data_IF_480983055478
#
_entry.id   IF_480983055478
#
_cell.length_a   1.000
_cell.length_b   1.000
_cell.length_c   1.000
_cell.angle_alpha   90.00
_cell.angle_beta   90.00
_cell.angle_gamma   90.00
#
_symmetry.space_group_name_H-M   'P 1'
#
loop_
_entity.id
_entity.type
_entity.pdbx_description
1 polymer ?
#
# COMPACT_ATOMS: atom_id res chain seq x y z
N UNK A 1 -13.36 3.33 13.80
CA UNK A 1 -12.60 1.86 13.67
C UNK A 1 -13.10 1.09 12.77
N UNK A 2 -12.32 0.69 11.99
CA UNK A 2 -12.65 -0.48 10.69
C UNK A 2 -13.66 -1.13 11.10
N UNK A 3 -14.92 -1.96 10.19
CA UNK A 3 -15.93 -2.46 10.85
C UNK A 3 -16.19 -3.59 9.33
N UNK A 4 -15.88 -4.87 9.85
CA UNK A 4 -15.60 -5.71 8.78
C UNK A 4 -17.21 -6.62 8.95
N UNK A 5 -17.74 -6.44 7.63
CA UNK A 5 -19.35 -7.03 7.77
C UNK A 5 -18.98 -8.60 6.60
N UNK A 6 -19.02 -9.79 7.26
CA UNK A 6 -18.97 -11.20 6.87
C UNK A 6 -20.44 -11.53 6.15
N UNK A 7 -21.63 -10.68 6.82
CA UNK A 7 -23.07 -11.80 6.60
C UNK A 7 -23.07 -11.88 4.87
N UNK A 8 -22.24 -11.35 3.95
CA UNK A 8 -22.81 -12.43 2.72
C UNK A 8 -21.16 -13.52 2.24
N UNK A 9 -21.18 -14.22 3.14
CA UNK A 9 -20.27 -15.24 3.15
C UNK A 9 -21.24 -16.22 3.53
N UNK A 10 -22.08 -16.46 3.98
CA UNK A 10 -22.58 -17.32 4.88
C UNK A 10 -23.31 -18.68 3.95
N UNK A 11 -23.23 -18.08 3.01
CA UNK A 11 -23.61 -19.73 1.55
C UNK A 11 -22.53 -20.32 1.57
N UNK A 12 -21.19 -20.08 1.82
CA UNK A 12 -20.07 -20.64 1.67
C UNK A 12 -19.33 -21.36 3.40
N UNK A 13 -19.55 -19.81 4.07
CA UNK A 13 -18.83 -20.52 5.78
C UNK A 13 -19.86 -20.55 6.66
N UNK A 14 -20.51 -21.38 7.48
CA UNK A 14 -20.96 -21.01 8.25
C UNK A 14 -20.82 -20.55 9.79
N UNK A 15 -21.81 -19.81 10.58
CA UNK A 15 -21.07 -19.55 11.85
C UNK A 15 -20.44 -20.37 13.04
N UNK A 16 -20.75 -21.67 12.52
CA UNK A 16 -20.05 -22.84 13.34
C UNK A 16 -19.03 -23.01 12.69
N UNK A 17 -18.32 -22.73 11.58
CA UNK A 17 -17.10 -22.90 10.87
C UNK A 17 -16.21 -21.70 11.40
N UNK A 18 -16.97 -20.76 12.08
CA UNK A 18 -16.29 -19.39 11.97
C UNK A 18 -15.99 -19.58 13.58
N UNK A 19 -16.76 -20.00 14.34
CA UNK A 19 -16.64 -20.14 16.05
C UNK A 19 -15.93 -21.41 15.98
N UNK A 20 -15.66 -22.70 15.43
CA UNK A 20 -14.71 -23.46 15.44
C UNK A 20 -13.41 -22.95 15.34
N UNK A 21 -12.68 -21.83 14.80
CA UNK A 21 -11.49 -21.28 14.27
C UNK A 21 -11.50 -20.48 15.64
N UNK A 22 -11.78 -20.40 16.73
CA UNK A 22 -11.83 -19.54 17.54
C UNK A 22 -10.26 -19.75 18.37
N UNK A 23 -9.70 -20.86 18.73
CA UNK A 23 -8.53 -21.00 19.24
C UNK A 23 -7.73 -21.19 18.25
N UNK A 24 -7.55 -21.29 17.18
CA UNK A 24 -6.45 -20.94 16.02
C UNK A 24 -6.88 -19.55 15.51
N UNK A 25 -7.22 -18.77 15.72
CA UNK A 25 -7.22 -17.65 15.07
C UNK A 25 -6.69 -16.70 16.66
N UNK A 26 -7.66 -17.31 18.02
CA UNK A 26 -6.51 -16.62 19.67
C UNK A 26 -4.86 -17.25 19.61
N UNK A 27 -4.73 -18.19 18.69
CA UNK A 27 -3.58 -19.08 19.15
C UNK A 27 -2.37 -18.16 17.76
N UNK A 28 -2.88 -18.16 16.52
CA UNK A 28 -2.25 -16.63 15.42
C UNK A 28 -1.55 -15.51 16.52
N UNK A 29 -2.90 -14.89 16.59
CA UNK A 29 -2.22 -13.99 17.40
C UNK A 29 -2.04 -13.36 18.07
N UNK A 30 -1.57 -14.23 19.27
CA UNK A 30 -1.14 -14.68 20.24
C UNK A 30 0.69 -14.64 20.05
N UNK A 31 0.55 -15.74 18.55
CA UNK A 31 1.75 -15.75 18.37
C UNK A 31 2.64 -14.65 17.37
N UNK A 32 1.89 -13.49 16.93
CA UNK A 32 1.93 -12.10 16.89
C UNK A 32 2.76 -11.98 17.57
N UNK A 33 1.86 -11.24 18.63
CA UNK A 33 1.57 -10.23 19.23
C UNK A 33 2.99 -10.60 20.50
N UNK A 34 3.10 -11.73 21.08
CA UNK A 34 4.38 -12.09 21.94
C UNK A 34 5.54 -12.49 21.05
N UNK A 35 5.33 -12.65 19.75
CA UNK A 35 6.74 -12.68 18.92
C UNK A 35 7.36 -13.54 18.94
N UNK A 36 6.63 -15.28 19.07
CA UNK A 36 7.30 -16.03 19.28
C UNK A 36 6.88 -17.21 18.39
N UNK A 37 6.63 -16.61 16.94
CA UNK A 37 6.61 -16.78 15.67
C UNK A 37 7.61 -17.01 14.72
N UNK A 38 7.49 -17.66 13.66
CA UNK A 38 8.53 -17.83 12.12
C UNK A 38 8.69 -16.53 12.04
N UNK A 39 9.69 -15.63 11.83
CA UNK A 39 10.26 -14.63 11.03
C UNK A 39 10.01 -13.01 12.54
N UNK A 40 9.84 -13.45 13.61
CA UNK A 40 9.97 -12.67 14.18
C UNK A 40 11.07 -12.00 14.63
N UNK A 41 11.94 -11.88 14.15
CA UNK A 41 12.96 -10.86 13.38
C UNK A 41 12.51 -9.55 12.68
N UNK A 42 11.25 -9.27 12.34
CA UNK A 42 10.88 -8.53 11.14
C UNK A 42 9.68 -8.35 12.32
N UNK A 43 9.42 -7.46 13.31
CA UNK A 43 7.82 -7.53 14.67
C UNK A 43 8.20 -5.92 14.73
N UNK A 44 9.00 -5.18 14.50
CA UNK A 44 9.38 -4.39 14.57
C UNK A 44 8.07 -2.76 14.20
N UNK A 45 7.76 -3.17 12.93
CA UNK A 45 6.28 -2.41 12.44
C UNK A 45 5.64 -1.94 13.29
N UNK A 46 5.10 -3.76 14.46
CA UNK A 46 3.98 -3.10 15.67
C UNK A 46 4.51 -1.62 16.63
N UNK A 47 5.82 -1.56 16.67
CA UNK A 47 6.07 -0.71 17.35
C UNK A 47 6.17 0.74 16.87
N UNK A 48 5.96 1.05 15.31
CA UNK A 48 5.93 1.91 14.99
C UNK A 48 5.38 2.86 15.20
N UNK A 49 3.55 2.84 15.51
CA UNK A 49 2.58 3.69 15.71
C UNK A 49 3.23 4.42 17.08
N UNK A 50 2.81 6.05 16.71
CA UNK A 50 3.71 6.91 18.05
C UNK A 50 2.36 8.00 18.16
N UNK A 51 1.77 8.60 19.55
CA UNK A 51 0.94 9.69 19.51
C UNK A 51 1.27 11.19 20.05
N UNK A 52 3.12 10.89 19.82
CA UNK A 52 3.96 12.01 19.84
C UNK A 52 5.35 12.25 18.92
N UNK A 53 5.07 13.46 17.98
CA UNK A 53 6.26 13.85 17.15
C UNK A 53 7.72 13.32 18.11
N UNK A 54 8.29 11.72 17.48
CA UNK A 54 10.02 11.93 17.68
C UNK A 54 10.85 12.95 17.40
N UNK A 55 11.77 12.44 17.68
CA UNK A 55 12.98 13.58 16.87
C UNK A 55 13.34 13.06 15.70
N UNK A 56 13.17 12.03 15.15
CA UNK A 56 12.92 11.29 13.46
C UNK A 56 11.92 11.95 12.99
N UNK A 57 10.55 12.07 13.20
CA UNK A 57 9.27 12.28 12.85
C UNK A 57 9.56 14.02 12.64
N UNK A 58 10.23 14.71 13.68
CA UNK A 58 10.36 16.00 13.41
C UNK A 58 11.50 16.46 12.48
N UNK A 59 12.42 16.09 12.24
CA UNK A 59 13.26 16.10 11.32
C UNK A 59 12.62 15.62 9.69
N UNK A 60 12.10 14.29 9.60
CA UNK A 60 11.19 14.43 8.40
C UNK A 60 10.56 15.65 7.95
N UNK A 61 9.73 15.94 8.90
CA UNK A 61 9.00 17.63 8.58
C UNK A 61 9.41 18.46 8.39
N UNK A 62 10.57 18.90 8.66
CA UNK A 62 11.52 19.93 8.03
C UNK A 62 12.52 19.40 6.98
N UNK A 63 12.89 18.28 6.71
CA UNK A 63 13.31 18.07 5.24
C UNK A 63 12.19 17.82 4.43
N UNK A 64 10.95 18.11 4.71
CA UNK A 64 9.84 17.95 3.87
C UNK A 64 9.45 19.33 3.53
N UNK A 65 9.41 20.29 4.40
CA UNK A 65 9.06 21.57 4.64
C UNK A 65 10.34 22.32 3.35
N UNK A 66 11.75 21.56 3.19
CA UNK A 66 12.76 22.24 2.69
C UNK A 66 12.48 21.35 1.40
N UNK A 67 12.10 20.38 1.08
CA UNK A 67 11.75 20.08 -0.14
C UNK A 67 10.95 20.87 -0.59
N UNK A 68 9.62 21.05 -0.15
CA UNK A 68 8.90 21.82 -0.71
C UNK A 68 8.91 23.31 -1.15
N UNK A 69 10.03 24.00 -0.37
CA UNK A 69 10.34 25.13 -0.94
C UNK A 69 11.31 25.36 -1.95
N UNK A 70 11.83 24.04 -2.30
CA UNK A 70 12.95 24.41 -3.02
C UNK A 70 12.88 23.58 -4.27
N UNK A 71 12.12 23.15 -4.22
CA UNK A 71 11.39 21.61 -5.54
C UNK A 71 10.54 22.21 -6.26
N UNK A 72 10.19 22.23 -7.77
CA UNK A 72 9.05 21.57 -8.09
C UNK A 72 8.52 20.30 -8.14
N UNK A 73 9.47 19.85 -8.02
CA UNK A 73 9.50 18.31 -8.14
C UNK A 73 10.27 17.38 -6.71
N UNK A 74 9.45 16.28 -6.83
CA UNK A 74 9.76 15.25 -5.88
C UNK A 74 10.40 13.66 -6.25
N UNK A 75 11.36 13.47 -7.00
CA UNK A 75 11.43 11.79 -7.55
C UNK A 75 11.67 10.89 -6.05
N UNK A 76 10.91 9.76 -5.94
CA UNK A 76 10.62 8.81 -4.52
C UNK A 76 11.46 7.61 -5.46
N UNK A 77 12.92 7.13 -5.11
CA UNK A 77 13.26 6.45 -5.61
C UNK A 77 13.39 5.48 -5.32
N UNK A 78 12.77 4.02 -5.65
CA UNK A 78 12.19 2.80 -4.82
C UNK A 78 12.01 1.71 -5.34
N UNK A 79 11.72 0.26 -5.02
CA UNK A 79 10.58 -0.35 -5.65
C UNK A 79 10.20 -1.29 -4.36
N UNK A 80 9.20 -2.28 -4.70
CA UNK A 80 8.28 -2.62 -3.49
C UNK A 80 7.91 -1.98 -2.46
N UNK A 81 8.07 -2.42 -1.29
CA UNK A 81 7.72 -1.21 -0.15
C UNK A 81 7.93 -0.25 0.07
N UNK A 82 8.77 0.22 -0.41
CA UNK A 82 9.83 1.56 -1.31
C UNK A 82 9.24 2.08 -2.07
N UNK A 83 7.87 1.81 -2.06
CA UNK A 83 7.32 2.71 -3.95
C UNK A 83 5.77 2.43 -3.11
N UNK A 84 5.71 1.51 -3.09
CA UNK A 84 3.63 0.95 -3.29
C UNK A 84 3.53 2.08 -2.11
N UNK A 85 3.59 1.24 -0.33
CA UNK A 85 3.14 1.80 0.65
C UNK A 85 2.94 3.72 0.59
N UNK A 86 4.40 4.61 0.02
CA UNK A 86 3.75 5.80 0.10
C UNK A 86 3.01 6.20 -0.86
N UNK A 87 2.99 5.71 -2.37
CA UNK A 87 2.11 5.87 -3.46
C UNK A 87 0.96 5.28 -3.08
N UNK A 88 0.71 4.27 -2.01
CA UNK A 88 -0.60 3.82 -2.01
C UNK A 88 -1.71 4.96 -1.35
N UNK A 89 -1.02 5.61 -0.47
CA UNK A 89 -1.39 6.67 0.25
C UNK A 89 -1.88 8.50 0.00
N UNK A 90 -0.73 8.27 -0.92
CA UNK A 90 -0.76 9.59 -1.82
C UNK A 90 -1.87 9.48 -2.73
N UNK A 91 -1.79 8.88 -3.49
CA UNK A 91 -3.24 8.64 -4.41
C UNK A 91 -4.49 8.12 -3.86
N UNK A 92 -4.98 7.61 -3.07
CA UNK A 92 -5.89 7.39 -2.02
C UNK A 92 -6.19 8.68 -1.34
N UNK A 93 -5.64 9.55 -1.14
CA UNK A 93 -5.86 10.80 -0.08
C UNK A 93 -5.95 11.66 -0.78
N UNK A 94 -5.37 12.01 -2.21
CA UNK A 94 -5.26 13.18 -3.12
C UNK A 94 -5.93 12.74 -4.34
N UNK A 95 -6.53 11.71 -4.62
CA UNK A 95 -6.73 11.36 -5.60
C UNK A 95 -5.41 10.51 -7.07
N UNK A 96 -5.71 10.44 -8.19
CA UNK A 96 -4.49 9.55 -9.35
C UNK A 96 -4.34 10.79 -9.90
N UNK A 97 -4.85 11.86 -9.91
CA UNK A 97 -4.52 12.94 -10.38
C UNK A 97 -3.79 14.27 -9.68
N UNK A 98 -3.09 13.68 -8.37
CA UNK A 98 -2.75 14.20 -7.38
C UNK A 98 -1.46 15.74 -8.15
N UNK A 99 -0.55 14.94 -8.87
CA UNK A 99 0.40 16.26 -9.46
C UNK A 99 -0.90 17.15 -10.51
N UNK A 100 -1.69 17.39 -10.85
CA UNK A 100 -1.93 18.35 -11.70
C UNK A 100 -2.23 19.44 -10.87
N UNK A 101 -1.78 20.76 -11.46
CA UNK A 101 -1.11 21.73 -10.77
C UNK A 101 0.29 22.27 -9.46
N UNK A 102 0.53 21.32 -9.26
CA UNK A 102 1.62 21.53 -8.36
C UNK A 102 2.89 22.17 -9.01
N UNK A 103 3.42 22.30 -7.83
CA UNK A 103 5.26 22.80 -7.78
C UNK A 103 6.05 23.28 -7.19
N UNK A 104 6.19 24.71 -7.08
CA UNK A 104 6.97 24.86 -5.71
C UNK A 104 6.25 24.99 -4.70
N UNK A 105 6.64 25.07 -3.86
CA UNK A 105 5.67 24.49 -2.31
C UNK A 105 4.73 24.02 -1.81
N UNK A 106 3.90 23.07 -3.33
CA UNK A 106 3.60 21.96 -3.32
C UNK A 106 4.26 21.09 -4.28
N UNK A 107 5.40 20.03 -4.38
CA UNK A 107 5.95 19.68 -5.42
C UNK A 107 5.16 18.60 -5.86
N UNK A 108 5.16 18.01 -6.91
CA UNK A 108 4.81 17.59 -7.73
C UNK A 108 5.60 16.16 -7.56
N UNK A 109 4.58 15.21 -7.40
CA UNK A 109 5.88 13.63 -6.82
C UNK A 109 5.36 12.48 -7.48
N UNK A 110 7.14 12.04 -8.15
CA UNK A 110 6.97 10.65 -8.66
C UNK A 110 7.72 9.86 -8.45
N UNK A 111 7.56 8.81 -8.92
CA UNK A 111 8.33 7.69 -8.56
C UNK A 111 9.29 7.17 -9.74
N UNK A 112 10.26 6.56 -9.26
CA UNK A 112 11.70 5.93 -10.12
C UNK A 112 12.61 4.90 -9.37
N UNK A 113 12.72 4.04 -10.44
CA UNK A 113 13.99 2.61 -10.10
C UNK A 113 12.74 1.91 -9.31
N UNK A 114 11.42 1.94 -9.89
CA UNK A 114 10.16 0.71 -10.18
C UNK A 114 10.18 -0.20 -11.05
N UNK A 115 11.24 0.15 -11.93
CA UNK A 115 11.23 -0.95 -13.24
C UNK A 115 12.32 -0.22 -14.19
N UNK A 116 12.43 -1.19 -15.34
CA UNK A 116 13.49 -0.57 -16.32
C UNK A 116 13.20 -0.06 -17.71
N UNK A 117 11.77 0.22 -17.73
CA UNK A 117 11.58 0.55 -19.00
C UNK A 117 12.22 2.28 -19.44
N UNK A 118 12.77 2.01 -20.83
CA UNK A 118 13.45 3.04 -21.08
C UNK A 118 12.39 4.53 -21.76
N UNK A 119 11.12 3.98 -21.96
CA UNK A 119 9.95 4.87 -22.18
C UNK A 119 9.65 5.68 -21.29
N UNK A 120 9.21 5.20 -20.00
CA UNK A 120 8.94 5.66 -18.57
C UNK A 120 10.57 6.84 -18.43
N UNK A 121 11.98 5.75 -18.45
CA UNK A 121 12.71 6.86 -18.29
C UNK A 121 12.43 8.30 -18.68
N UNK A 122 12.75 8.21 -20.12
CA UNK A 122 12.57 9.18 -21.49
C UNK A 122 11.44 10.58 -20.92
N UNK A 123 10.40 9.75 -20.37
CA UNK A 123 9.21 10.47 -20.28
C UNK A 123 10.01 11.46 -18.87
N UNK A 124 9.67 10.55 -17.70
CA UNK A 124 10.51 11.50 -16.37
C UNK A 124 11.62 12.54 -16.62
N UNK A 125 12.70 12.03 -17.35
CA UNK A 125 13.40 13.35 -17.54
C UNK A 125 13.41 14.24 -18.25
N UNK A 126 12.46 13.97 -19.60
CA UNK A 126 11.49 15.14 -19.71
C UNK A 126 11.04 15.84 -19.00
N UNK A 127 9.98 15.74 -17.84
CA UNK A 127 9.49 16.04 -17.03
C UNK A 127 10.69 17.11 -15.90
N UNK A 128 12.07 16.47 -15.58
CA UNK A 128 13.02 17.19 -15.09
C UNK A 128 13.33 18.48 -15.71
N UNK A 129 13.36 18.27 -17.12
CA UNK A 129 13.78 19.17 -18.00
C UNK A 129 13.32 20.80 -17.41
N UNK A 130 13.78 21.59 -16.94
CA UNK A 130 13.99 23.23 -16.78
C UNK A 130 13.44 23.02 -15.01
N UNK A 131 12.95 22.26 -14.45
CA UNK A 131 12.21 22.23 -13.12
C UNK A 131 13.18 21.92 -12.08
N UNK A 132 13.19 22.55 -10.55
CA UNK A 132 14.02 22.39 -9.80
C UNK A 132 13.57 20.90 -9.07
N UNK A 133 14.24 20.17 -8.54
CA UNK A 133 13.93 18.55 -8.16
C UNK A 133 14.85 18.48 -6.77
N UNK A 134 14.56 17.55 -6.19
CA UNK A 134 14.67 16.33 -5.18
C UNK A 134 15.12 15.53 -4.96
N UNK A 135 15.05 13.91 -4.45
CA UNK A 135 15.25 12.88 -4.95
C UNK A 135 15.78 12.47 -3.49
N UNK A 136 14.93 11.33 -3.04
CA UNK A 136 14.65 10.63 -1.73
C UNK A 136 14.92 8.89 -2.74
N UNK A 137 16.42 8.69 -1.42
CA UNK A 137 16.41 6.99 -2.33
C UNK A 137 16.14 6.28 -1.01
N UNK A 138 15.75 5.34 -1.56
CA UNK A 138 14.86 4.31 -0.31
C UNK A 138 15.64 2.85 -0.90
N UNK A 139 16.53 2.87 0.45
CA UNK A 139 16.95 0.97 -0.09
C UNK A 139 17.72 0.51 1.16
N UNK A 140 17.56 -0.56 1.26
CA UNK A 140 18.70 -0.78 2.69
C UNK A 140 19.91 -1.40 2.40
N UNK A 141 20.21 -1.82 1.34
CA UNK A 141 21.23 -1.86 0.31
C UNK A 141 22.08 -1.65 -0.79
N UNK A 142 21.14 -0.56 -1.34
CA UNK A 142 21.56 -0.18 -3.14
C UNK A 142 21.83 -1.12 -3.84
N UNK A 143 21.52 -2.44 -3.60
CA UNK A 143 22.20 -3.75 -4.41
C UNK A 143 20.92 -4.13 -5.43
N UNK A 144 20.10 -3.58 -5.27
CA UNK A 144 19.04 -3.81 -6.28
C UNK A 144 19.04 -2.72 -7.45
N UNK A 145 18.80 -3.68 -8.70
CA UNK A 145 19.50 -2.98 -9.73
C UNK A 145 18.85 -2.08 -10.33
N UNK A 146 17.12 -2.06 -10.25
CA UNK A 146 16.33 -0.86 -10.51
C UNK A 146 16.25 0.69 -9.69
N UNK A 147 16.46 0.60 -8.82
CA UNK A 147 16.81 1.82 -7.73
C UNK A 147 18.58 2.13 -7.74
N UNK A 148 19.13 1.36 -7.67
CA UNK A 148 20.63 1.58 -8.39
C UNK A 148 20.75 2.46 -10.01
N UNK A 149 20.40 1.87 -10.65
CA UNK A 149 20.35 2.65 -12.22
C UNK A 149 19.88 3.68 -11.96
N UNK A 150 18.64 4.02 -11.54
CA UNK A 150 17.75 5.61 -11.03
C UNK A 150 18.74 6.37 -10.22
N UNK A 151 19.16 5.65 -9.11
CA UNK A 151 19.97 7.05 -8.48
C UNK A 151 21.57 6.76 -8.87
N UNK A 152 21.75 6.58 -9.65
CA UNK A 152 23.08 6.86 -10.61
C UNK A 152 22.58 7.73 -11.70
N UNK A 153 21.61 7.60 -12.37
CA UNK A 153 21.11 8.69 -13.59
C UNK A 153 20.37 10.09 -12.87
N UNK A 154 19.55 9.82 -11.67
CA UNK A 154 19.10 11.22 -11.00
C UNK A 154 20.08 12.07 -10.40
N UNK A 155 21.10 11.60 -9.40
CA UNK A 155 21.86 12.10 -9.28
C UNK A 155 23.42 12.76 -9.94
N UNK A 156 23.56 12.23 -10.98
CA UNK A 156 24.52 12.89 -12.24
C UNK A 156 23.37 14.09 -12.54
N UNK A 157 22.31 13.68 -12.67
CA UNK A 157 21.44 14.91 -13.08
C UNK A 157 21.35 16.21 -12.04
N UNK A 158 21.27 15.68 -10.79
CA UNK A 158 21.64 16.72 -9.56
C UNK A 158 22.45 17.42 -9.87
N UNK A 159 24.05 17.04 -9.90
CA UNK A 159 25.01 17.02 -10.12
C UNK A 159 25.37 18.37 -11.03
N UNK A 160 25.07 17.62 -12.12
CA UNK A 160 24.99 18.69 -13.42
C UNK A 160 24.52 19.72 -13.30
N UNK A 161 23.23 20.29 -12.59
CA UNK A 161 22.63 21.22 -12.74
C UNK A 161 22.81 21.81 -11.32
N UNK A 162 23.37 21.66 -10.23
CA UNK A 162 23.28 22.41 -9.27
C UNK A 162 25.02 22.22 -8.62
N UNK A 163 26.11 21.61 -9.41
CA UNK A 163 27.16 21.28 -8.75
C UNK A 163 27.69 20.17 -7.88
N UNK A 164 28.02 19.30 -7.49
CA UNK A 164 28.20 18.07 -6.58
C UNK A 164 27.72 19.12 -5.18
N UNK A 165 28.51 20.20 -4.59
CA UNK A 165 27.79 20.90 -3.00
C UNK A 165 25.94 21.04 -3.13
N UNK A 166 25.48 21.86 -4.54
CA UNK A 166 23.99 21.79 -4.29
C UNK A 166 23.29 21.03 -4.43
N UNK A 167 24.07 19.76 -5.21
CA UNK A 167 23.28 18.69 -5.36
C UNK A 167 23.16 17.36 -3.85
N UNK A 168 23.98 17.68 -2.98
CA UNK A 168 23.96 17.50 -1.63
C UNK A 168 22.88 17.31 -0.83
N UNK A 169 22.52 18.63 -0.99
CA UNK A 169 21.66 19.22 0.14
C UNK A 169 19.93 19.00 -0.84
N UNK A 170 20.40 18.27 -1.39
CA UNK A 170 18.52 18.07 -2.17
C UNK A 170 18.52 16.28 -2.50
N UNK A 171 19.16 15.50 -1.69
CA UNK A 171 19.53 14.32 -2.23
C UNK A 171 18.91 13.63 -0.56
N UNK A 172 18.17 12.68 -0.07
CA UNK A 172 17.55 11.88 0.93
C UNK A 172 17.93 11.08 0.88
N UNK A 173 18.45 10.36 1.77
CA UNK A 173 18.90 8.83 1.89
C UNK A 173 18.11 8.17 3.04
N UNK A 174 17.37 7.26 2.83
CA UNK A 174 16.28 6.31 3.48
C UNK A 174 17.02 4.94 3.59
N UNK A 175 17.50 4.35 4.42
CA UNK A 175 18.34 3.25 4.62
C UNK A 175 18.35 2.62 5.99
N UNK A 176 19.80 1.83 5.90
CA UNK A 176 19.69 1.27 7.22
C UNK A 176 20.99 1.61 7.76
N UNK A 177 20.57 1.36 9.73
CA UNK A 177 21.60 3.12 10.17
C UNK A 177 22.79 2.96 10.48
N UNK A 178 23.55 1.30 9.92
CA UNK A 178 24.88 0.79 9.92
C UNK A 178 25.61 0.37 8.94
N UNK A 179 25.13 0.06 7.84
CA UNK A 179 25.49 -0.90 6.84
C UNK A 179 24.73 -1.07 5.39
N UNK A 180 25.58 -1.61 4.16
CA UNK A 180 25.02 -0.85 2.85
C UNK A 180 25.63 0.05 2.50
N UNK A 181 26.00 -0.36 0.72
CA UNK A 181 25.94 0.94 -0.20
C UNK A 181 25.77 1.87 -0.01
N UNK A 182 24.35 2.20 0.17
CA UNK A 182 23.91 3.35 0.78
C UNK A 182 24.06 4.24 1.23
N UNK A 183 24.01 3.67 2.68
CA UNK A 183 24.48 4.37 4.17
C UNK A 183 26.13 5.22 3.77
N UNK A 184 27.18 3.70 3.38
CA UNK A 184 28.17 4.12 2.62
C UNK A 184 28.33 5.50 2.15
N UNK A 185 27.93 6.11 0.71
CA UNK A 185 27.38 6.59 0.25
C UNK A 185 27.06 7.84 0.75
N UNK A 186 26.13 8.03 1.24
CA UNK A 186 25.22 9.03 1.85
C UNK A 186 26.42 10.04 2.94
N UNK A 187 27.20 8.63 3.61
CA UNK A 187 28.14 9.07 4.58
C UNK A 187 29.41 9.93 4.04
N UNK A 188 29.96 9.47 3.26
CA UNK A 188 31.02 9.87 2.50
C UNK A 188 30.40 11.17 1.56
N UNK A 189 29.37 11.55 1.10
CA UNK A 189 28.90 12.70 0.63
C UNK A 189 28.40 13.57 1.23
N UNK A 190 28.02 13.30 2.19
CA UNK A 190 27.27 14.09 3.64
C UNK A 190 25.91 14.00 3.34
N UNK A 191 25.25 13.05 2.56
CA UNK A 191 23.60 13.36 2.26
C UNK A 191 22.75 12.82 3.44
N UNK A 192 21.37 14.12 3.93
CA UNK A 192 20.70 13.88 4.61
C UNK A 192 20.33 12.19 4.90
N UNK A 193 20.14 11.53 6.27
CA UNK A 193 20.05 9.94 6.13
C UNK A 193 18.73 10.60 7.05
N UNK A 194 17.78 9.39 6.82
CA UNK A 194 16.28 8.70 7.78
C UNK A 194 16.96 6.93 7.71
N UNK A 195 16.56 6.70 8.78
CA UNK A 195 16.87 4.80 8.98
C UNK A 195 15.36 4.34 8.78
N UNK A 196 15.66 2.80 8.04
CA UNK A 196 14.69 2.11 8.07
C UNK A 196 15.07 1.18 8.73
N UNK A 197 14.27 1.27 10.01
CA UNK A 197 14.09 0.09 10.67
C UNK A 197 14.77 -1.61 10.34
N UNK A 198 16.03 -1.90 10.89
CA UNK A 198 16.37 -3.59 10.59
C UNK A 198 15.30 -4.54 10.65
N UNK A 199 14.28 -4.09 11.41
CA UNK A 199 13.83 -5.23 12.05
C UNK A 199 12.21 -4.93 11.35
N UNK A 200 12.41 -4.07 10.51
CA UNK A 200 10.96 -3.96 9.63
C UNK A 200 11.05 -4.31 8.42
N UNK A 201 10.01 -5.09 7.69
CA UNK A 201 10.49 -5.91 6.62
C UNK A 201 9.75 -4.55 5.30
N UNK A 202 9.96 -4.08 4.00
CA UNK A 202 9.68 -3.94 2.85
C UNK A 202 8.31 -3.38 2.75
N UNK A 203 7.34 -4.24 2.96
CA UNK A 203 5.91 -4.13 2.43
C UNK A 203 5.48 -3.91 4.23
N UNK A 204 6.01 -3.87 5.54
CA UNK A 204 5.51 -2.99 6.50
C UNK A 204 5.99 -1.91 6.88
N UNK A 205 6.87 -1.34 5.73
CA UNK A 205 7.30 -0.38 6.18
C UNK A 205 6.90 1.54 5.85
N UNK A 206 5.36 1.17 5.51
CA UNK A 206 5.10 2.71 5.07
C UNK A 206 4.77 3.50 6.46
N UNK A 207 4.96 3.38 7.30
CA UNK A 207 4.80 3.61 9.08
C UNK A 207 6.71 4.63 9.10
N UNK A 208 7.45 3.65 8.17
CA UNK A 208 8.98 4.40 8.64
C UNK A 208 9.10 5.38 7.75
N UNK A 209 10.61 6.21 7.85
CA UNK A 209 10.78 7.52 6.73
C UNK A 209 10.54 7.09 5.48
N UNK A 210 10.43 5.45 5.10
CA UNK A 210 10.27 4.84 3.94
C UNK A 210 9.14 5.76 3.38
N UNK A 211 7.88 5.60 4.16
CA UNK A 211 6.36 6.41 4.14
C UNK A 211 6.59 7.89 4.24
N UNK A 212 6.77 8.04 5.53
CA UNK A 212 6.42 9.26 5.96
C UNK A 212 7.20 10.44 5.33
N UNK A 213 8.66 10.36 4.74
CA UNK A 213 9.12 11.45 4.00
C UNK A 213 8.58 11.91 2.93
N UNK A 214 7.98 10.56 2.22
CA UNK A 214 7.13 11.05 0.63
C UNK A 214 5.98 11.44 1.07
N UNK A 215 5.24 11.23 1.72
CA UNK A 215 4.28 11.40 2.35
C UNK A 215 4.06 13.19 3.20
N UNK A 216 4.80 13.26 3.58
CA UNK A 216 5.04 14.86 4.22
C UNK A 216 5.20 15.71 3.60
N UNK A 217 6.00 15.40 2.23
CA UNK A 217 6.24 16.30 1.09
C UNK A 217 5.18 16.18 -0.01
N UNK A 218 4.47 15.12 0.48
CA UNK A 218 3.12 15.28 -0.58
C UNK A 218 2.01 16.09 0.36
N UNK A 219 2.46 16.64 1.68
CA UNK A 219 1.37 17.66 2.32
C UNK A 219 0.41 16.96 3.07
N UNK A 220 0.62 15.50 3.42
CA UNK A 220 -0.40 14.61 4.22
C UNK A 220 0.12 14.77 5.67
N UNK A 221 -0.87 14.55 6.77
CA UNK A 221 -0.28 14.99 8.29
C UNK A 221 -0.07 13.79 8.53
N UNK A 222 1.38 13.41 8.52
CA UNK A 222 2.22 12.18 9.16
C UNK A 222 1.75 11.70 10.40
N UNK A 223 1.78 13.23 11.25
CA UNK A 223 1.10 12.76 12.83
C UNK A 223 -0.14 12.11 12.96
N UNK A 224 -1.16 12.49 12.55
CA UNK A 224 -2.62 11.84 12.21
C UNK A 224 -2.71 10.77 11.58
N UNK A 225 -1.74 10.40 10.72
CA UNK A 225 -1.73 8.73 9.83
C UNK A 225 -0.82 8.21 11.12
N UNK A 226 0.04 8.69 11.83
CA UNK A 226 0.70 8.00 13.25
C UNK A 226 -0.59 7.55 14.22
N UNK A 227 -0.90 8.55 14.80
CA UNK A 227 -2.10 8.34 15.61
C UNK A 227 -3.26 7.54 15.22
N UNK A 228 -3.74 7.53 13.67
CA UNK A 228 -4.57 6.38 13.28
C UNK A 228 -4.28 4.46 13.44
N UNK A 229 -3.05 4.93 12.71
CA UNK A 229 -2.36 3.64 13.46
C UNK A 229 -2.15 3.22 14.69
N UNK A 230 -1.89 4.27 15.82
CA UNK A 230 -1.65 3.77 17.17
C UNK A 230 -3.38 3.61 17.72
N UNK A 231 -3.97 4.26 17.41
CA UNK A 231 -5.70 3.59 17.28
C UNK A 231 -5.85 2.03 17.18
N UNK A 232 -5.61 1.50 15.63
CA UNK A 232 -5.31 0.80 15.40
C UNK A 232 -5.02 -0.79 16.61
N UNK A 233 -3.50 -0.14 16.58
CA UNK A 233 -2.77 -1.16 17.49
C UNK A 233 -3.72 -1.30 18.89
N UNK A 234 -4.10 0.19 19.65
CA UNK A 234 -4.99 0.13 20.68
C UNK A 234 -6.44 -0.93 20.93
N UNK A 235 -6.67 -0.55 19.74
CA UNK A 235 -8.54 -1.46 19.28
C UNK A 235 -8.39 -2.72 18.83
N UNK A 236 -7.64 -3.37 17.86
CA UNK A 236 -7.36 -4.38 17.53
C UNK A 236 -6.39 -5.65 18.12
N UNK A 237 -6.28 -5.22 19.56
CA UNK A 237 -5.57 -6.55 20.36
C UNK A 237 -7.10 -6.94 21.13
N UNK A 238 -7.77 -6.73 21.04
CA UNK A 238 -9.33 -7.34 21.55
C UNK A 238 -9.07 -8.93 21.24
N UNK A 239 -9.20 -9.84 22.08
CA UNK A 239 -8.91 -11.31 21.88
C UNK A 239 -10.56 -12.29 22.19
N UNK A 240 -11.19 -11.56 20.47
CA UNK A 240 -12.61 -12.42 20.45
C UNK A 240 -12.85 -12.25 18.74
N UNK A 241 -13.87 -12.81 18.62
CA UNK A 241 -14.45 -12.40 17.42
C UNK A 241 -15.83 -10.79 17.40
N UNK A 242 -15.46 -9.86 18.50
CA UNK A 242 -15.71 -8.40 17.82
C UNK A 242 -14.73 -7.68 17.30
N UNK A 243 -13.50 -8.13 17.22
CA UNK A 243 -12.05 -7.97 16.31
C UNK A 243 -12.24 -8.41 15.28
N UNK A 244 -12.39 -7.14 14.39
CA UNK A 244 -12.24 -7.35 12.70
C UNK A 244 -11.26 -7.77 12.29
N UNK A 245 -9.58 -7.60 12.97
CA UNK A 245 -8.73 -8.37 12.47
C UNK A 245 -9.16 -9.76 12.71
N UNK A 246 -9.97 -10.94 13.16
CA UNK A 246 -10.29 -11.78 13.72
C UNK A 246 -10.99 -12.57 12.62
N UNK A 247 -12.10 -11.61 12.19
CA UNK A 247 -13.25 -11.94 11.29
C UNK A 247 -12.42 -11.92 9.97
N UNK A 248 -11.43 -11.32 9.28
CA UNK A 248 -11.30 -10.93 8.40
C UNK A 248 -9.88 -12.35 8.21
N UNK A 249 -9.30 -12.63 9.10
CA UNK A 249 -8.46 -13.49 8.81
C UNK A 249 -8.84 -14.69 8.77
N UNK A 250 -10.02 -15.15 10.02
CA UNK A 250 -10.86 -16.61 9.94
C UNK A 250 -11.63 -16.78 8.79
N UNK A 251 -12.13 -16.13 8.18
CA UNK A 251 -13.05 -16.07 6.80
C UNK A 251 -12.65 -16.05 5.66
N UNK A 252 -11.08 -15.32 5.57
CA UNK A 252 -9.98 -15.82 4.66
C UNK A 252 -9.70 -17.13 4.49
N UNK A 253 -9.35 -17.54 5.43
CA UNK A 253 -9.05 -18.98 5.80
C UNK A 253 -9.28 -19.86 5.49
N UNK A 254 -10.94 -19.75 6.13
CA UNK A 254 -11.99 -20.79 5.82
C UNK A 254 -12.13 -20.79 4.38
N UNK A 255 -12.47 -19.96 3.48
CA UNK A 255 -12.75 -19.61 2.17
C UNK A 255 -11.74 -20.33 1.35
N UNK A 256 -10.32 -20.11 1.67
CA UNK A 256 -9.37 -20.61 1.14
C UNK A 256 -9.78 -22.48 1.54
N UNK A 257 -9.65 -23.10 2.56
CA UNK A 257 -9.98 -24.46 2.97
C UNK A 257 -11.44 -24.45 2.52
N UNK A 258 -12.39 -23.73 1.55
CA UNK A 258 -13.67 -24.05 1.10
C UNK A 258 -13.33 -24.07 -0.63
N UNK A 259 -12.05 -24.16 -0.75
CA UNK A 259 -10.99 -24.17 -2.48
C UNK A 259 -11.17 -22.60 -3.11
N UNK A 260 -11.61 -21.68 -2.29
CA UNK A 260 -11.32 -20.38 -3.02
C UNK A 260 -9.77 -20.31 -3.10
N UNK A 261 -9.48 -19.84 -3.87
CA UNK A 261 -8.16 -19.71 -4.64
C UNK A 261 -7.41 -18.29 -5.25
N UNK A 262 -8.76 -17.81 -5.15
CA UNK A 262 -8.20 -16.09 -5.31
C UNK A 262 -8.87 -14.78 -4.06
N UNK A 263 -8.64 -14.00 -4.17
CA UNK A 263 -9.11 -12.68 -3.42
C UNK A 263 -9.09 -11.83 -4.27
N UNK A 264 -10.10 -11.06 -4.80
CA UNK A 264 -10.36 -9.38 -5.27
C UNK A 264 -10.52 -8.41 -3.84
N UNK A 265 -9.08 -7.85 -4.42
CA UNK A 265 -9.51 -6.72 -3.05
C UNK A 265 -9.89 -5.36 -3.65
N UNK A 266 -10.86 -5.00 -3.96
CA UNK A 266 -11.56 -3.63 -4.57
C UNK A 266 -12.62 -2.05 -3.84
N UNK A 267 -12.60 -1.73 -4.43
CA UNK A 267 -13.34 -0.23 -3.74
C UNK A 267 -13.92 0.80 -5.25
N UNK A 268 -15.32 1.35 -4.88
CA UNK A 268 -14.90 2.15 -6.12
C UNK A 268 -14.52 3.72 -6.04
N UNK A 269 -13.65 3.78 -5.03
CA UNK A 269 -12.44 4.54 -4.79
C UNK A 269 -11.40 4.62 -5.73
N UNK A 270 -11.47 5.77 -7.20
CA UNK A 270 -10.49 5.36 -7.81
C UNK A 270 -8.97 5.55 -7.57
N UNK A 271 -8.56 6.61 -6.58
CA UNK A 271 -7.61 6.25 -5.48
C UNK A 271 -6.73 5.09 -4.82
N UNK A 272 -7.77 4.23 -5.21
CA UNK A 272 -7.20 3.20 -4.07
C UNK A 272 -6.65 2.03 -5.01
N UNK A 273 -6.27 1.98 -6.71
CA UNK A 273 -5.76 1.61 -7.01
C UNK A 273 -4.17 1.06 -6.80
N UNK A 274 -3.31 1.84 -6.40
CA UNK A 274 -2.24 1.93 -5.87
C UNK A 274 -2.36 1.16 -4.02
N UNK A 275 -3.33 1.61 -3.77
CA UNK A 275 -3.07 1.08 -2.32
C UNK A 275 -3.55 -0.34 -2.40
N UNK A 276 -4.56 -0.82 -3.40
CA UNK A 276 -4.67 -2.81 -3.64
C UNK A 276 -3.06 -3.28 -4.09
N UNK A 277 -2.55 -2.06 -4.78
CA UNK A 277 -1.53 -2.69 -4.91
C UNK A 277 -0.18 -2.95 -4.18
N UNK A 278 -0.55 -2.33 -3.08
CA UNK A 278 0.32 -2.70 -1.80
C UNK A 278 -0.05 -3.26 -0.89
N UNK A 279 -1.56 -3.68 -1.10
CA UNK A 279 -1.80 -4.95 -0.47
C UNK A 279 -1.52 -6.18 -1.23
N UNK A 280 -1.62 -6.28 -2.10
CA UNK A 280 -1.25 -7.51 -3.26
C UNK A 280 -0.12 -8.02 -2.77
N UNK A 281 0.93 -6.87 -2.37
CA UNK A 281 2.76 -7.16 -2.26
C UNK A 281 2.44 -7.41 -0.72
N UNK A 282 1.49 -6.63 0.20
CA UNK A 282 1.73 -7.26 1.62
C UNK A 282 1.12 -9.00 1.76
N UNK A 283 0.04 -8.85 1.09
CA UNK A 283 -0.41 -10.32 1.32
C UNK A 283 0.39 -11.61 0.30
N UNK A 284 0.41 -11.21 -0.92
CA UNK A 284 1.18 -12.11 -1.40
C UNK A 284 2.54 -12.62 -1.12
N UNK A 285 3.50 -11.62 -1.20
CA UNK A 285 4.82 -12.26 -0.20
C UNK A 285 4.47 -12.88 1.46
N UNK A 286 3.37 -12.69 1.86
CA UNK A 286 3.54 -12.96 3.35
C UNK A 286 2.86 -14.11 2.91
N UNK A 287 1.62 -14.74 2.11
CA UNK A 287 1.22 -15.72 2.26
C UNK A 287 1.66 -16.68 1.22
N UNK A 288 2.04 -16.38 0.50
CA UNK A 288 2.04 -16.99 -0.79
C UNK A 288 3.60 -18.27 -0.98
N UNK A 289 3.12 -19.36 0.12
CA UNK A 289 4.52 -19.83 0.10
C UNK A 289 4.56 -21.77 0.83
N UNK A 290 4.95 -21.96 0.35
CA UNK A 290 4.87 -23.22 0.44
C UNK A 290 4.00 -24.21 -0.12
N UNK A 291 3.64 -23.69 -1.11
CA UNK A 291 1.91 -24.50 -2.29
C UNK A 291 0.47 -23.58 -1.09
N UNK A 292 1.21 -22.78 -0.49
CA UNK A 292 -0.18 -22.10 0.30
C UNK A 292 -0.34 -20.94 -0.46
N UNK A 293 -1.65 -20.46 0.39
CA UNK A 293 -1.68 -18.98 0.24
C UNK A 293 -2.80 -18.35 -1.33
N UNK A 294 -3.63 -17.30 -0.89
CA UNK A 294 -4.85 -16.83 -1.50
C UNK A 294 -4.22 -15.89 -2.62
N UNK A 295 -4.22 -16.37 -4.03
CA UNK A 295 -3.65 -15.31 -5.12
C UNK A 295 -4.21 -13.72 -5.11
N UNK A 296 -3.54 -12.47 -4.55
CA UNK A 296 -4.26 -11.70 -4.74
C UNK A 296 -4.56 -10.71 -5.83
N UNK A 297 -6.10 -10.20 -5.81
CA UNK A 297 -6.19 -9.51 -7.18
C UNK A 297 -6.81 -8.47 -6.91
N UNK A 298 -7.00 -7.17 -7.67
CA UNK A 298 -7.28 -6.13 -7.28
C UNK A 298 -7.98 -5.30 -8.28
N UNK A 299 -9.56 -4.86 -8.18
CA UNK A 299 -10.56 -3.96 -8.92
C UNK A 299 -10.88 -3.04 -8.30
N UNK A 300 -10.60 -2.07 -9.51
CA UNK A 300 -11.64 -1.14 -9.47
C UNK A 300 -12.79 -0.68 -10.03
N UNK A 301 -13.88 -0.18 -9.18
CA UNK A 301 -15.19 -0.56 -9.66
C UNK A 301 -15.68 0.89 -9.74
N UNK A 302 -16.44 0.79 -10.34
CA UNK A 302 -17.47 0.67 -11.48
C UNK A 302 -16.27 0.30 -12.73
N UNK A 303 -15.70 0.77 -13.22
CA UNK A 303 -14.79 0.37 -14.51
C UNK A 303 -14.70 -0.93 -14.53
N UNK A 304 -14.02 -1.89 -13.22
CA UNK A 304 -13.51 -3.44 -13.95
C UNK A 304 -14.90 -4.11 -13.72
N UNK A 305 -15.75 -3.44 -13.36
CA UNK A 305 -17.57 -4.45 -13.72
C UNK A 305 -17.28 -4.54 -15.47
N UNK A 306 -17.25 -3.69 -16.15
CA UNK A 306 -17.20 -3.65 -17.25
C UNK A 306 -15.63 -4.41 -18.22
N UNK A 307 -14.60 -4.99 -16.89
CA UNK A 307 -14.02 -5.83 -17.83
C UNK A 307 -13.92 -7.20 -17.06
N UNK A 308 -14.04 -7.51 -15.44
CA UNK A 308 -13.85 -8.59 -14.97
C UNK A 308 -15.75 -8.75 -14.50
N UNK A 309 -16.46 -8.33 -14.20
CA UNK A 309 -17.68 -8.62 -13.88
C UNK A 309 -18.20 -9.99 -14.29
N UNK A 310 -18.15 -9.94 -15.63
CA UNK A 310 -18.86 -11.25 -16.47
C UNK A 310 -18.40 -12.74 -15.74
N UNK A 311 -16.68 -12.10 -15.66
CA UNK A 311 -15.71 -13.38 -15.31
C UNK A 311 -16.01 -13.62 -13.45
N UNK A 312 -16.40 -12.77 -12.78
CA UNK A 312 -16.89 -12.81 -11.95
C UNK A 312 -18.72 -13.38 -11.37
N UNK A 313 -19.24 -12.97 -12.00
CA UNK A 313 -20.68 -13.00 -11.93
C UNK A 313 -20.80 -14.88 -12.42
N UNK A 314 -20.01 -15.30 -13.49
CA UNK A 314 -20.28 -16.54 -14.10
C UNK A 314 -19.26 -17.32 -14.67
N UNK A 315 -17.91 -16.98 -14.06
CA UNK A 315 -16.63 -17.71 -14.14
C UNK A 315 -16.39 -18.78 -13.13
N UNK A 316 -15.74 -19.27 -12.69
CA UNK A 316 -15.24 -20.31 -11.67
C UNK A 316 -15.61 -19.46 -10.90
N UNK A 317 -15.95 -21.01 -9.74
CA UNK A 317 -16.35 -20.46 -7.94
C UNK A 317 -15.21 -20.46 -7.46
N UNK A 318 -14.06 -20.30 -7.68
CA UNK A 318 -13.43 -20.29 -6.55
C UNK A 318 -12.26 -18.77 -6.15
N UNK A 319 -13.62 -18.01 -6.53
CA UNK A 319 -13.33 -16.26 -6.21
C UNK A 319 -14.02 -16.09 -5.15
N UNK A 320 -13.60 -15.11 -4.36
CA UNK A 320 -14.36 -14.40 -3.16
C UNK A 320 -13.67 -12.49 -3.56
N UNK A 321 -14.74 -11.81 -3.06
CA UNK A 321 -14.27 -10.43 -2.99
C UNK A 321 -13.85 -9.73 -1.89
N UNK A 322 -13.53 -8.95 -1.83
CA UNK A 322 -13.22 -7.76 0.04
C UNK A 322 -13.37 -6.45 -0.96
N UNK A 323 -14.62 -6.12 -0.63
CA UNK A 323 -15.22 -4.62 -0.66
C UNK A 323 -14.90 -3.37 0.38
N UNK A 324 -13.78 -2.71 -0.47
CA UNK A 324 -13.60 -1.30 0.77
C UNK A 324 -13.93 -0.43 0.61
N UNK A 325 -14.69 -0.28 1.69
CA UNK A 325 -16.10 1.16 1.49
C UNK A 325 -15.32 2.41 2.19
N UNK A 326 -15.52 3.61 1.68
CA UNK A 326 -15.13 5.13 2.47
C UNK A 326 -16.69 6.05 2.25
N UNK A 327 -16.83 6.69 3.78
CA UNK A 327 -18.05 7.45 3.63
C UNK A 327 -17.74 8.43 2.43
N UNK A 328 -18.87 8.92 1.90
CA UNK A 328 -18.69 9.95 0.29
C UNK A 328 -18.00 10.71 1.43
N UNK A 329 -17.32 11.84 0.27
CA UNK A 329 -16.84 13.43 0.47
C UNK A 329 -17.92 14.53 1.09
N UNK A 330 -17.29 15.36 1.76
CA UNK A 330 -18.67 16.38 2.08
C UNK A 330 -19.11 17.52 0.93
N UNK A 331 -18.09 17.46 -0.30
CA UNK A 331 -18.26 18.21 -1.49
C UNK A 331 -19.06 16.85 -2.07
N UNK A 332 -20.42 17.04 -2.63
CA UNK A 332 -21.47 16.81 -3.51
C UNK A 332 -21.40 17.35 -4.67
N UNK A 333 -21.15 16.50 -5.95
CA UNK A 333 -22.10 16.32 -7.34
C UNK A 333 -23.37 16.14 -7.39
N UNK A 334 -24.10 16.78 -7.68
CA UNK A 334 -25.84 16.84 -8.12
C UNK A 334 -25.92 16.59 -9.20
N UNK A 335 -26.75 15.34 -9.79
CA UNK A 335 -27.24 15.57 -11.78
C UNK A 335 -27.81 16.42 -11.72
N UNK A 336 -27.58 16.86 -12.96
CA UNK A 336 -28.66 18.11 -13.81
C UNK A 336 -29.72 16.63 -14.63
N UNK A 337 -30.89 17.40 -14.63
CA UNK A 337 -31.53 17.32 -15.71
C UNK A 337 -31.05 17.49 -17.60
N UNK A 338 -31.05 17.22 -18.77
CA UNK A 338 -31.16 17.64 -19.97
C UNK A 338 -32.58 17.65 -20.42
N UNK A 339 -32.73 18.72 -21.24
CA UNK A 339 -34.18 19.21 -21.47
C UNK A 339 -34.47 17.93 -22.73
N UNK A 340 -33.81 17.07 -23.83
CA UNK A 340 -34.02 16.66 -25.02
C UNK A 340 -34.31 15.01 -23.85
N UNK A 341 -33.24 14.34 -22.91
CA UNK A 341 -33.36 13.06 -22.11
C UNK A 341 -33.28 12.42 -23.32
N UNK A 342 -32.52 12.55 -23.94
CA UNK A 342 -32.42 11.27 -25.00
C UNK A 342 -31.03 10.46 -24.70
N UNK A 343 -30.48 10.43 -23.46
CA UNK A 343 -29.41 9.44 -22.66
C UNK A 343 -30.51 8.86 -21.97
N UNK A 344 -31.97 9.02 -21.46
CA UNK A 344 -32.93 8.58 -20.58
C UNK A 344 -32.39 8.80 -18.96
N UNK A 345 -32.02 9.87 -18.52
CA UNK A 345 -31.03 9.98 -17.54
C UNK A 345 -31.78 10.75 -16.64
N UNK A 346 -32.93 11.75 -16.95
CA UNK A 346 -33.45 12.57 -16.19
C UNK A 346 -34.52 11.77 -14.73
N UNK A 347 -34.50 10.34 -15.15
CA UNK A 347 -34.68 10.11 -13.48
C UNK A 347 -33.96 10.34 -12.51
N UNK A 348 -32.29 10.28 -12.37
CA UNK A 348 -31.61 10.79 -11.57
C UNK A 348 -31.21 12.40 -11.19
N UNK A 349 -32.11 12.90 -11.69
CA UNK A 349 -32.25 14.47 -11.47
C UNK A 349 -32.40 14.68 -10.13
N UNK A 350 -31.73 15.70 -9.93
CA UNK A 350 -31.42 15.86 -8.04
C UNK A 350 -30.58 15.12 -7.09
N UNK A 351 -30.42 13.65 -7.73
CA UNK A 351 -29.49 12.86 -7.00
C UNK A 351 -28.51 13.41 -7.44
N UNK A 352 -27.42 12.81 -5.91
CA UNK A 352 -25.86 12.81 -5.99
C UNK A 352 -24.94 11.67 -6.64
N UNK A 353 -24.02 12.27 -6.92
CA UNK A 353 -23.11 11.00 -7.50
C UNK A 353 -22.73 10.00 -6.39
N UNK A 354 -22.78 9.85 -5.48
CA UNK A 354 -22.63 8.86 -4.16
C UNK A 354 -23.85 8.31 -3.51
N UNK A 355 -25.19 8.80 -4.39
CA UNK A 355 -26.14 7.81 -4.47
C UNK A 355 -26.60 7.20 -5.46
N UNK A 356 -25.64 7.18 -6.58
CA UNK A 356 -25.34 6.23 -8.00
C UNK A 356 -24.54 5.09 -7.47
N UNK A 357 -23.66 5.75 -7.22
CA UNK A 357 -22.56 4.60 -6.36
C UNK A 357 -22.78 4.33 -5.11
N UNK A 358 -23.53 4.09 -4.34
CA UNK A 358 -24.40 3.60 -3.31
C UNK A 358 -25.18 2.53 -4.14
N UNK A 359 -25.97 3.01 -4.74
CA UNK A 359 -26.93 1.52 -5.57
C UNK A 359 -26.42 0.51 -6.68
N UNK A 360 -25.22 1.03 -7.25
CA UNK A 360 -24.30 -0.04 -7.86
C UNK A 360 -23.55 -0.71 -7.18
N UNK A 361 -23.00 0.07 -5.94
CA UNK A 361 -22.42 -1.20 -4.87
C UNK A 361 -23.78 -2.19 -4.50
N UNK A 362 -24.18 -1.39 -4.05
CA UNK A 362 -25.48 -2.69 -3.65
C UNK A 362 -26.07 -3.69 -4.51
N UNK A 363 -26.40 -3.17 -5.97
CA UNK A 363 -26.40 -4.31 -6.88
C UNK A 363 -25.67 -5.09 -7.08
N UNK A 364 -24.17 -4.66 -7.16
CA UNK A 364 -22.98 -5.42 -7.36
C UNK A 364 -22.82 -6.60 -6.46
N UNK A 365 -23.33 -6.19 -5.23
CA UNK A 365 -22.91 -7.19 -4.20
C UNK A 365 -24.19 -8.73 -4.20
N UNK A 366 -25.55 -7.87 -4.39
CA UNK A 366 -26.53 -8.50 -4.65
C UNK A 366 -26.61 -9.58 -5.45
N UNK A 367 -25.92 -9.09 -6.63
CA UNK A 367 -25.70 -9.82 -7.78
C UNK A 367 -24.46 -11.26 -7.64
N UNK A 368 -23.57 -10.61 -7.12
CA UNK A 368 -22.34 -11.72 -7.16
C UNK A 368 -22.80 -12.67 -5.80
N UNK A 369 -23.56 -12.41 -4.94
CA UNK A 369 -23.44 -13.08 -4.06
C UNK A 369 -24.67 -14.23 -4.32
N UNK A 370 -25.64 -13.84 -5.21
CA UNK A 370 -26.55 -14.48 -5.98
C UNK A 370 -25.73 -15.67 -6.97
N UNK A 371 -24.66 -15.02 -7.30
CA UNK A 371 -24.15 -15.76 -8.39
C UNK A 371 -23.11 -16.88 -7.92
N UNK A 372 -23.15 -16.84 -6.33
CA UNK A 372 -22.24 -17.55 -5.55
C UNK A 372 -21.03 -17.36 -5.26
N UNK A 373 -20.40 -15.95 -5.49
CA UNK A 373 -19.26 -15.20 -4.94
C UNK A 373 -19.46 -14.66 -3.55
N UNK A 374 -18.84 -15.14 -2.47
CA UNK A 374 -18.72 -14.20 -1.21
C UNK A 374 -18.23 -13.46 -1.16
N UNK A 375 -18.78 -12.43 -0.46
CA UNK A 375 -18.00 -10.82 -0.44
C UNK A 375 -18.10 -10.49 0.81
N UNK A 376 -16.74 -10.02 1.45
CA UNK A 376 -16.92 -9.24 2.74
C UNK A 376 -16.32 -7.63 2.04
N UNK A 377 -17.31 -7.13 2.96
CA UNK A 377 -16.91 -5.42 2.91
C UNK A 377 -16.81 -5.19 4.10
N UNK A 378 -15.36 -4.07 4.05
CA UNK A 378 -15.16 -3.62 5.07
C UNK A 378 -15.43 -2.04 4.74
N UNK A 379 -15.84 -1.57 5.34
CA UNK A 379 -16.52 -0.33 5.90
C UNK A 379 -15.40 0.55 7.07
N UNK A 380 -14.11 1.20 6.20
CA UNK A 380 -13.55 2.21 6.35
C UNK A 380 -14.30 3.54 7.20
N UNK A 381 -15.11 4.08 6.75
CA UNK A 381 -16.01 5.12 7.35
C UNK A 381 -14.91 6.57 6.29
N UNK A 382 -14.75 7.38 7.59
CA UNK A 382 -14.28 9.30 6.44
C UNK A 382 -12.89 8.61 6.08
N UNK A 383 -12.59 9.35 4.56
CA UNK A 383 -11.40 9.28 4.26
C UNK A 383 -10.37 10.12 4.80
N UNK A 384 -9.62 10.13 5.93
CA UNK A 384 -8.55 11.07 5.87
C UNK A 384 -7.11 10.66 6.38
N UNK A 385 -6.55 11.22 6.78
CA UNK A 385 -5.23 10.93 6.74
C UNK A 385 -5.05 9.87 8.28
N UNK A 386 -5.61 10.16 9.05
CA UNK A 386 -6.04 9.66 10.28
C UNK A 386 -6.39 8.02 9.73
N UNK A 387 -7.72 7.48 9.05
CA UNK A 387 -7.98 6.53 8.66
C UNK A 387 -7.49 5.80 7.62
N UNK A 388 -6.17 6.36 7.09
CA UNK A 388 -5.24 5.92 6.07
C UNK A 388 -4.25 5.08 7.14
N UNK A 389 -3.74 5.89 8.34
CA UNK A 389 -2.93 5.37 8.78
C UNK A 389 -3.23 4.01 9.91
N UNK A 390 -4.52 4.05 10.22
CA UNK A 390 -5.46 2.76 10.93
C UNK A 390 -5.79 1.67 9.76
N UNK A 391 -5.77 2.32 8.60
CA UNK A 391 -5.80 0.99 7.26
C UNK A 391 -5.01 0.38 6.82
N UNK A 392 -3.50 0.66 7.34
CA UNK A 392 -2.43 0.47 6.58
C UNK A 392 -1.83 -0.57 7.81
N UNK A 393 -2.21 0.26 9.03
CA UNK A 393 -2.08 -0.85 10.55
C UNK A 393 -2.77 -2.40 10.45
N UNK A 394 -4.12 -1.79 10.38
CA UNK A 394 -5.30 -2.95 10.52
C UNK A 394 -4.76 -4.25 9.48
N UNK A 395 -4.53 -4.07 8.24
CA UNK A 395 -4.13 -4.96 7.57
C UNK A 395 -2.78 -5.51 7.84
N UNK A 396 -1.73 -4.82 7.92
CA UNK A 396 -0.75 -5.51 8.72
C UNK A 396 -1.11 -6.27 9.98
N UNK A 397 -1.84 -6.18 10.40
CA UNK A 397 -2.19 -7.20 11.00
C UNK A 397 -2.89 -8.21 10.84
N UNK A 398 -4.42 -7.93 10.11
CA UNK A 398 -4.53 -9.23 9.38
C UNK A 398 -3.46 -9.87 8.58
N UNK A 399 -2.84 -9.74 8.09
CA UNK A 399 -1.82 -9.95 7.10
C UNK A 399 -0.85 -11.07 8.26
N UNK A 400 -0.45 -10.68 9.26
CA UNK A 400 0.20 -11.24 10.04
C UNK A 400 -0.49 -12.68 10.69
N UNK A 401 -1.80 -12.30 10.92
CA UNK A 401 -2.26 -13.30 12.08
C UNK A 401 -3.11 -14.00 10.56
N UNK A 402 -3.55 -13.75 9.56
CA UNK A 402 -3.74 -14.75 8.77
C UNK A 402 -2.99 -15.69 8.19
N UNK A 403 -1.33 -15.32 7.91
CA UNK A 403 -0.55 -16.15 7.49
C UNK A 403 0.14 -17.03 8.49
N UNK A 404 0.01 -16.40 10.04
CA UNK A 404 -0.05 -17.69 10.64
C UNK A 404 -0.74 -19.17 11.12
N UNK A 405 -2.06 -18.13 10.99
CA UNK A 405 -3.21 -19.67 10.78
C UNK A 405 -3.09 -20.73 9.34
N UNK A 406 -2.27 -20.14 8.33
CA UNK A 406 -1.88 -20.56 7.39
C UNK A 406 -0.53 -21.50 7.76
N UNK A 407 -0.06 -21.29 8.66
CA UNK A 407 1.21 -21.99 9.03
C UNK A 407 2.67 -21.74 8.10
N UNK A 408 2.29 -20.59 8.03
CA UNK A 408 3.63 -19.74 7.06
C UNK A 408 4.29 -19.05 7.82
N UNK A 409 5.93 -18.53 7.28
CA UNK A 409 6.65 -17.14 7.99
C UNK A 409 6.10 -16.25 6.95
N UNK A 410 5.34 -15.10 8.11
CA UNK A 410 4.51 -13.85 7.14
C UNK A 410 5.84 -12.76 6.63
N UNK A 411 6.92 -12.91 7.24
CA UNK A 411 7.83 -12.20 7.22
C UNK A 411 9.24 -11.97 5.86
N UNK A 412 9.48 -13.00 5.61
CA UNK A 412 10.14 -13.63 4.62
C UNK A 412 9.82 -13.65 3.40
N UNK A 413 10.95 -14.05 2.33
CA UNK A 413 9.98 -14.26 0.52
C UNK A 413 11.25 -14.92 -0.08
N UNK A 414 11.43 -15.89 0.75
CA UNK A 414 12.71 -16.80 -0.52
C UNK A 414 12.16 -17.06 -1.99
N UNK A 415 11.19 -17.05 -2.28
CA UNK A 415 11.03 -17.84 -3.36
C UNK A 415 11.34 -16.28 -4.72
N UNK A 416 11.27 -15.00 -4.37
CA UNK A 416 12.16 -13.76 -5.40
C UNK A 416 13.31 -13.87 -5.31
N UNK A 417 14.24 -14.80 -4.58
CA UNK A 417 15.63 -15.12 -4.77
C UNK A 417 16.49 -15.83 -6.00
N UNK A 418 15.59 -16.38 -6.25
CA UNK A 418 15.71 -17.56 -7.72
C UNK A 418 15.74 -16.49 -8.86
N UNK A 419 14.78 -15.47 -9.25
CA UNK A 419 15.15 -14.36 -10.59
C UNK A 419 16.03 -13.39 -10.14
N UNK A 420 15.89 -13.17 -8.99
CA UNK A 420 17.35 -12.30 -9.05
C UNK A 420 18.32 -12.68 -9.59
N UNK A 421 18.78 -13.90 -9.09
CA UNK A 421 20.32 -14.79 -9.40
C UNK A 421 20.07 -14.89 -10.58
N UNK A 422 19.49 -15.41 -11.22
CA UNK A 422 19.10 -15.95 -12.76
C UNK A 422 19.20 -14.20 -13.42
N UNK A 423 19.04 -12.90 -13.04
CA UNK A 423 19.30 -11.80 -13.93
C UNK A 423 20.35 -11.56 -13.79
N UNK A 424 20.87 -11.97 -12.47
CA UNK A 424 22.64 -11.60 -11.98
C UNK A 424 23.44 -12.05 -12.87
N UNK A 425 23.08 -13.39 -12.95
CA UNK A 425 23.99 -14.36 -13.92
C UNK A 425 24.01 -13.85 -15.29
N UNK A 426 23.39 -13.32 -15.63
CA UNK A 426 22.64 -13.11 -17.50
C UNK A 426 23.62 -11.85 -17.56
N UNK A 427 23.35 -10.54 -16.50
CA UNK A 427 24.48 -9.71 -17.14
C UNK A 427 25.41 -9.71 -16.70
N UNK A 428 26.10 -10.91 -15.95
CA UNK A 428 27.19 -11.06 -15.66
C UNK A 428 28.06 -10.25 -14.67
N UNK A 429 26.98 -10.33 -13.25
CA UNK A 429 27.22 -9.05 -12.06
C UNK A 429 28.75 -10.20 -11.57
N UNK A 430 29.70 -9.41 -11.04
CA UNK A 430 30.82 -10.02 -10.61
C UNK A 430 30.68 -11.02 -9.11
N UNK A 431 30.92 -12.32 -8.80
CA UNK A 431 30.51 -13.52 -7.88
C UNK A 431 29.19 -14.10 -8.61
N UNK A 432 28.27 -14.13 -9.19
CA UNK A 432 27.65 -14.67 -9.97
C UNK A 432 27.69 -15.49 -11.20
N UNK A 433 28.76 -16.05 -11.77
CA UNK A 433 28.66 -16.91 -12.73
C UNK A 433 28.85 -18.18 -12.49
N UNK A 434 28.43 -18.47 -13.78
CA UNK A 434 28.30 -20.06 -13.47
C UNK A 434 28.61 -21.16 -13.02
#
# INVERSE_FOLDING_TARGET
>A
MIKVDISNVWGQVTLSDLLAMEKEVAAAHTTLADGTGAGNDFLGWQNLPVREATEEITRIQRAAEKIRSDSDVFVVIGIGGSYLGPRAAIELLQGPNHNIGKGKGNPQIFFAGNGLSTRHWNELTRLLEGKDFSIAIISKSVTTTEPAIATRALRWMLERKYGTEGAKSRIYAITDPCKGALRQMATEEGWETFVIPPDVGGRYSVLTPVGLLPLAVAGIDIMEMMNGAADAKESYNLRSFENPVWQYAAVRNLLYRNGKAMEIFESYEPGFKMFGGWWQQLFGESEGKDGKGLFPVTAEFTADLHSLGQMIQQGQRNIFETMVRFDPPAARYTIGSDWKNLDGLNYLEGKTLDFVDEKAYLGTVAAHVDGGVPVITMDCGELNDRKVGELFYFLELCCGVSAYILDVNPFNQPGVELYKRNMFQLLGKPGYEK
#
